data_IF_886216637210
#
_entry.id   IF_886216637210
#
_cell.length_a   1.000
_cell.length_b   1.000
_cell.length_c   1.000
_cell.angle_alpha   90.00
_cell.angle_beta   90.00
_cell.angle_gamma   90.00
#
_symmetry.space_group_name_H-M   'P 1'
#
loop_
_entity.id
_entity.type
_entity.pdbx_description
1 polymer ?
#
# COMPACT_ATOMS: atom_id res chain seq x y z
N UNK A 1 -6.37 -15.57 -6.21
CA UNK A 1 -5.37 -16.52 -6.31
C UNK A 1 -4.23 -15.76 -5.05
N UNK A 2 -3.80 -14.82 -4.77
CA UNK A 2 -2.91 -14.45 -3.44
C UNK A 2 -3.16 -15.31 -2.19
N UNK A 3 -4.84 -15.01 -2.20
CA UNK A 3 -5.35 -15.29 -0.72
C UNK A 3 -5.24 -17.04 -0.63
N UNK A 4 -4.74 -17.91 -1.78
CA UNK A 4 -4.85 -19.38 -1.37
C UNK A 4 -3.15 -19.43 -1.44
N UNK A 5 -2.48 -19.07 -1.02
CA UNK A 5 -1.06 -18.64 -0.75
C UNK A 5 0.08 -18.40 0.31
N UNK A 6 -1.47 -17.57 1.10
CA UNK A 6 -0.77 -17.29 2.56
C UNK A 6 0.28 -18.04 3.47
N UNK A 7 1.26 -17.28 3.43
CA UNK A 7 2.11 -18.18 4.01
C UNK A 7 2.79 -19.12 3.94
N UNK A 8 2.57 -19.83 2.86
CA UNK A 8 3.46 -20.62 1.33
C UNK A 8 4.91 -20.44 1.27
N UNK A 9 5.39 -19.28 1.52
CA UNK A 9 6.82 -18.65 0.71
C UNK A 9 6.81 -18.74 -0.64
N UNK A 10 5.45 -17.97 -0.69
CA UNK A 10 5.27 -17.84 -2.38
C UNK A 10 5.28 -16.45 -2.79
N UNK A 11 6.11 -15.29 -1.69
CA UNK A 11 6.19 -13.87 -1.62
C UNK A 11 6.27 -12.94 -2.96
N UNK A 12 8.17 -13.74 -2.99
CA UNK A 12 8.35 -13.65 -4.79
C UNK A 12 7.62 -13.36 -5.31
N UNK A 13 7.25 -14.23 -5.75
CA UNK A 13 6.06 -14.35 -7.32
C UNK A 13 4.83 -13.61 -6.91
N UNK A 14 4.27 -13.42 -5.85
CA UNK A 14 3.34 -12.38 -6.06
C UNK A 14 3.78 -11.16 -5.88
N UNK A 15 4.88 -10.56 -5.44
CA UNK A 15 5.45 -9.34 -5.81
C UNK A 15 5.84 -9.17 -7.16
N UNK A 16 6.64 -10.32 -7.99
CA UNK A 16 6.59 -10.24 -9.41
C UNK A 16 5.38 -9.62 -10.07
N UNK A 17 4.33 -10.43 -9.72
CA UNK A 17 2.80 -10.26 -10.25
C UNK A 17 2.38 -8.83 -9.79
N UNK A 18 2.35 -8.15 -8.38
CA UNK A 18 2.18 -7.20 -8.31
C UNK A 18 2.65 -5.99 -8.99
N UNK A 19 3.65 -6.72 -9.39
CA UNK A 19 4.27 -5.25 -10.61
C UNK A 19 3.58 -5.36 -11.87
N UNK A 20 2.91 -6.07 -12.05
CA UNK A 20 2.27 -5.87 -13.17
C UNK A 20 0.46 -5.83 -13.37
N UNK A 21 -0.31 -5.88 -12.14
CA UNK A 21 -1.76 -5.32 -11.34
C UNK A 21 -1.33 -3.93 -11.26
N UNK A 22 -0.17 -3.47 -10.47
CA UNK A 22 0.42 -2.34 -10.07
C UNK A 22 -0.46 -0.73 -11.27
N UNK A 23 0.30 -1.18 -12.38
CA UNK A 23 0.03 0.19 -13.57
C UNK A 23 -1.96 -0.08 -14.25
N UNK A 24 -2.05 -0.87 -14.08
CA UNK A 24 -3.57 -0.89 -14.34
C UNK A 24 -4.66 -0.18 -13.08
N UNK A 25 -4.13 0.14 -11.92
CA UNK A 25 -4.31 1.17 -11.18
C UNK A 25 -5.78 2.03 -11.50
N UNK A 26 -4.98 2.65 -12.83
CA UNK A 26 -5.58 3.93 -13.27
C UNK A 26 -7.10 3.31 -14.35
N UNK A 27 -7.37 2.54 -14.62
CA UNK A 27 -8.31 1.78 -15.70
C UNK A 27 -9.60 2.39 -15.03
N UNK A 28 -10.63 2.62 -16.31
CA UNK A 28 -11.64 3.11 -15.94
C UNK A 28 -12.74 2.34 -16.49
N UNK A 29 -12.81 1.25 -16.56
CA UNK A 29 -13.62 -0.10 -16.59
C UNK A 29 -13.86 -0.77 -15.39
N UNK A 30 -15.13 -0.58 -14.82
CA UNK A 30 -15.90 -0.53 -13.25
C UNK A 30 -15.40 -2.11 -12.96
N UNK A 31 -15.82 -2.93 -14.09
CA UNK A 31 -15.46 -4.32 -13.20
C UNK A 31 -13.46 -4.73 -13.61
N UNK A 32 -12.55 -3.90 -14.43
CA UNK A 32 -11.40 -4.31 -14.25
C UNK A 32 -10.94 -3.52 -13.07
N UNK A 33 -11.06 -2.10 -12.81
CA UNK A 33 -10.69 -1.42 -11.75
C UNK A 33 -11.26 -2.00 -10.78
N UNK A 34 -11.98 -2.81 -10.42
CA UNK A 34 -12.78 -3.31 -8.83
C UNK A 34 -11.79 -4.68 -8.71
N UNK A 35 -11.47 -5.60 -9.94
CA UNK A 35 -10.86 -6.51 -9.93
C UNK A 35 -9.33 -6.50 -9.37
N UNK A 36 -8.82 -5.00 -9.97
CA UNK A 36 -7.51 -4.84 -9.75
C UNK A 36 -7.65 -4.44 -8.26
N UNK A 37 -8.78 -3.91 -7.84
CA UNK A 37 -8.66 -3.11 -6.65
C UNK A 37 -8.53 -4.77 -5.48
N UNK A 38 -9.23 -5.38 -5.69
CA UNK A 38 -9.86 -6.93 -5.14
C UNK A 38 -8.16 -7.50 -4.63
N UNK A 39 -7.62 -7.94 -6.21
CA UNK A 39 -6.25 -8.05 -6.18
C UNK A 39 -5.27 -7.51 -5.28
N UNK A 40 -5.14 -6.46 -5.60
CA UNK A 40 -4.86 -5.64 -4.51
C UNK A 40 -4.48 -5.79 -2.78
N UNK A 41 -6.11 -5.99 -2.38
CA UNK A 41 -6.64 -6.75 -1.15
C UNK A 41 -6.30 -8.01 -0.91
N UNK A 42 -6.02 -8.70 -1.77
CA UNK A 42 -5.69 -10.25 -1.81
C UNK A 42 -3.98 -10.21 -1.62
N UNK A 43 -3.22 -9.38 -2.34
CA UNK A 43 -1.51 -9.11 -2.29
C UNK A 43 -1.38 -8.39 -1.09
N UNK A 44 -2.42 -7.50 -0.14
CA UNK A 44 -2.21 -7.20 0.98
C UNK A 44 -2.18 -8.14 2.38
N UNK A 45 -2.64 -9.10 1.89
CA UNK A 45 -2.68 -10.31 2.67
C UNK A 45 -1.55 -11.25 2.88
N UNK A 46 -1.51 -11.47 1.70
CA UNK A 46 -0.12 -12.22 1.30
C UNK A 46 1.40 -11.82 1.29
N UNK A 47 1.47 -10.74 1.12
CA UNK A 47 2.85 -10.23 0.95
C UNK A 47 2.57 -9.16 2.06
N UNK A 48 1.84 -8.85 3.06
CA UNK A 48 1.69 -7.71 4.08
C UNK A 48 1.24 -6.38 3.90
N UNK A 49 1.05 -6.10 4.83
CA UNK A 49 0.51 -4.57 4.01
C UNK A 49 1.41 -3.73 4.08
N UNK A 50 2.92 -3.91 4.47
CA UNK A 50 3.96 -2.81 4.39
C UNK A 50 4.22 -2.58 3.17
N UNK A 51 4.13 -3.92 2.44
CA UNK A 51 4.94 -3.92 0.90
C UNK A 51 3.86 -3.42 0.33
N UNK A 52 2.47 -3.47 0.45
CA UNK A 52 1.59 -2.36 -0.52
C UNK A 52 1.40 -1.02 -0.19
N UNK A 53 2.15 -0.66 1.16
CA UNK A 53 2.35 0.88 1.22
C UNK A 53 3.32 1.33 0.76
N UNK A 54 4.29 0.32 0.13
CA UNK A 54 5.52 1.13 -0.15
C UNK A 54 5.30 1.33 -1.82
N UNK A 55 4.23 0.79 -2.85
CA UNK A 55 3.85 0.80 -3.69
C UNK A 55 2.86 2.51 -3.58
N UNK A 56 2.21 2.17 -2.55
CA UNK A 56 1.23 3.40 -2.36
C UNK A 56 1.76 4.63 -2.12
N UNK A 57 3.02 4.94 -1.55
CA UNK A 57 3.36 6.51 -0.90
C UNK A 57 3.63 6.69 -1.90
N UNK A 58 4.43 6.52 -3.05
CA UNK A 58 4.88 7.43 -4.53
C UNK A 58 3.61 8.51 -5.12
N UNK A 59 2.70 7.73 -4.48
CA UNK A 59 0.96 8.39 -5.40
C UNK A 59 0.43 9.05 -4.25
N UNK A 60 0.59 9.24 -3.24
CA UNK A 60 -0.39 10.11 -1.89
C UNK A 60 -0.24 11.50 -1.84
N UNK A 61 0.68 11.86 -2.17
CA UNK A 61 1.23 13.29 -2.39
C UNK A 61 1.21 13.40 -4.15
N UNK A 62 1.29 12.81 -4.65
CA UNK A 62 1.60 13.17 -5.99
C UNK A 62 0.93 14.56 -7.01
N UNK A 63 1.42 15.67 -7.47
CA UNK A 63 1.29 17.08 -7.61
C UNK A 63 -0.37 16.43 -8.37
N UNK A 64 -0.21 15.49 -9.40
CA UNK A 64 -1.69 15.64 -10.39
C UNK A 64 -2.74 14.89 -9.40
N UNK A 65 -3.75 15.57 -9.05
CA UNK A 65 -5.32 15.39 -8.78
C UNK A 65 -5.80 13.64 -8.86
N UNK A 66 -5.95 13.63 -10.46
CA UNK A 66 -6.11 12.07 -10.79
C UNK A 66 -5.65 11.15 -10.23
N UNK A 67 -3.83 10.95 -10.12
CA UNK A 67 -2.89 10.62 -9.22
C UNK A 67 -3.59 9.92 -7.93
N UNK A 68 -2.75 11.49 -7.22
CA UNK A 68 -4.02 11.44 -5.80
C UNK A 68 -5.51 10.47 -5.82
N UNK A 69 -6.26 10.90 -6.18
CA UNK A 69 -7.41 10.41 -6.01
C UNK A 69 -7.47 8.44 -5.95
N UNK A 70 -6.89 8.26 -6.85
CA UNK A 70 -6.65 6.95 -7.09
C UNK A 70 -5.85 6.14 -6.12
N UNK A 71 -4.66 6.25 -5.51
CA UNK A 71 -3.40 6.41 -4.51
C UNK A 71 -4.20 6.50 -3.27
N UNK A 72 -5.18 7.29 -2.96
CA UNK A 72 -5.69 7.67 -1.79
C UNK A 72 -6.68 6.42 -1.46
N UNK A 73 -7.62 6.22 -2.58
CA UNK A 73 -8.33 4.90 -2.48
C UNK A 73 -7.94 3.51 -1.96
N UNK A 74 -6.92 3.28 -2.72
CA UNK A 74 -6.04 2.27 -2.61
C UNK A 74 -5.42 2.45 -0.57
N UNK A 75 -4.46 3.57 -0.23
CA UNK A 75 -4.01 4.01 1.10
C UNK A 75 -5.91 3.41 1.99
N UNK A 76 -6.69 3.69 1.32
CA UNK A 76 -7.70 3.72 3.03
C UNK A 76 -7.95 2.64 2.65
N UNK A 77 -8.17 1.60 1.41
CA UNK A 77 -8.70 0.07 1.55
C UNK A 77 -7.60 -0.78 2.86
N UNK A 78 -5.92 -0.36 2.54
CA UNK A 78 -4.91 -0.98 3.09
C UNK A 78 -5.18 -0.32 4.48
N UNK A 79 -5.66 0.79 5.07
CA UNK A 79 -5.71 1.20 6.30
C UNK A 79 -6.78 0.73 6.60
N UNK A 80 -7.92 0.11 6.03
CA UNK A 80 -9.31 -0.26 7.04
C UNK A 80 -8.86 -2.02 7.33
N UNK A 81 -7.93 -2.40 6.43
CA UNK A 81 -8.09 -4.20 6.46
C UNK A 81 -6.44 -4.13 7.07
N UNK A 82 -5.77 -3.33 7.75
CA UNK A 82 -4.49 -3.92 8.65
C UNK A 82 -3.59 -2.41 9.09
N UNK A 83 -4.34 -2.05 9.96
CA UNK A 83 -4.28 -0.45 10.30
C UNK A 83 -2.76 -0.49 11.52
N UNK A 84 -2.81 -1.56 12.08
CA UNK A 84 -1.99 -1.82 13.24
C UNK A 84 -0.16 -1.66 12.78
N UNK A 85 -0.54 -2.96 11.84
CA UNK A 85 0.73 -3.24 11.30
C UNK A 85 1.37 -2.09 10.13
N UNK A 86 0.55 -1.23 9.84
CA UNK A 86 1.31 -0.01 9.08
C UNK A 86 2.12 1.34 10.33
N UNK A 87 1.48 0.70 11.22
CA UNK A 87 2.50 1.84 12.43
C UNK A 87 4.21 1.45 12.31
N UNK A 88 4.36 0.30 12.07
CA UNK A 88 5.70 -0.29 11.83
C UNK A 88 6.77 -0.02 10.31
N UNK A 89 5.53 0.71 9.82
CA UNK A 89 5.96 0.23 8.27
C UNK A 89 6.23 1.96 7.60
N UNK A 90 5.47 2.63 8.69
CA UNK A 90 5.48 4.06 8.43
C UNK A 90 6.85 5.07 7.78
N UNK A 91 7.39 5.68 6.79
CA UNK A 91 8.67 6.26 6.78
C UNK A 91 8.92 7.18 7.58
N UNK A 92 9.90 7.83 8.18
CA UNK A 92 10.76 8.82 9.14
C UNK A 92 10.50 9.77 8.23
N UNK A 93 9.24 10.77 8.66
CA UNK A 93 9.56 12.38 8.13
C UNK A 93 10.50 13.03 8.90
N UNK A 94 11.19 14.13 7.94
CA UNK A 94 12.53 14.83 8.39
C UNK A 94 11.41 16.42 9.58
N UNK A 95 11.83 16.50 10.32
CA UNK A 95 11.47 17.75 11.27
C UNK A 95 11.62 19.08 10.29
N UNK A 96 10.65 19.32 9.69
CA UNK A 96 10.39 20.49 9.02
C UNK A 96 9.24 21.18 9.60
N UNK A 97 10.06 22.78 9.61
CA UNK A 97 9.10 24.05 10.81
C UNK A 97 9.39 23.83 12.29
N UNK A 98 8.29 24.57 12.88
CA UNK A 98 8.23 23.79 14.29
C UNK A 98 7.27 23.00 15.00
N UNK A 99 6.77 21.93 13.55
CA UNK A 99 5.90 20.94 13.58
C UNK A 99 7.16 19.94 14.00
N UNK A 100 6.60 18.89 15.48
CA UNK A 100 7.34 17.37 15.26
C UNK A 100 6.87 16.41 14.67
N UNK A 101 7.12 15.49 13.41
CA UNK A 101 6.71 14.23 13.03
C UNK A 101 7.88 13.27 13.36
N UNK A 102 8.51 13.50 13.92
CA UNK A 102 8.83 12.34 14.19
C UNK A 102 8.44 11.24 15.66
N UNK A 103 8.68 9.97 15.59
CA UNK A 103 7.78 8.61 16.70
C UNK A 103 9.39 8.41 17.86
N UNK A 104 9.79 9.25 18.95
CA UNK A 104 10.85 9.06 19.22
C UNK A 104 10.73 7.25 20.34
N UNK A 105 8.93 7.34 20.41
CA UNK A 105 8.84 6.30 20.93
C UNK A 105 9.31 4.71 20.55
N UNK A 106 9.44 4.78 19.30
CA UNK A 106 10.13 3.64 18.46
C UNK A 106 11.29 3.27 18.03
N UNK A 107 11.95 4.29 19.04
CA UNK A 107 13.92 4.51 18.78
C UNK A 107 14.24 4.50 20.11
N UNK A 108 13.17 3.83 21.29
CA UNK A 108 14.24 3.75 22.56
C UNK A 108 14.88 2.45 22.33
N UNK A 109 15.72 2.29 22.90
CA UNK A 109 16.33 1.15 23.26
C UNK A 109 16.59 0.85 25.03
#
# INVERSE_FOLDING_TARGET
>A
MALGVVGLGCEDALVHLMNHVWPNIFETSPHVVNAVMEAIEGMRVALGAAVVLNYCLQGLFHPARKVREVYWKVYNSLYIGAQDALVASYPSLEVEHNEVYSRPELLMF
#
